data_IF_110437751799
#
_entry.id   IF_110437751799
#
_cell.length_a   1.000
_cell.length_b   1.000
_cell.length_c   1.000
_cell.angle_alpha   90.00
_cell.angle_beta   90.00
_cell.angle_gamma   90.00
#
_symmetry.space_group_name_H-M   'P 1'
#
loop_
_entity.id
_entity.type
_entity.pdbx_description
1 polymer ?
#
# COMPACT_ATOMS: atom_id res chain seq x y z
N UNK A 1 22.63 -8.28 -13.00
CA UNK A 1 22.20 -7.20 -13.19
C UNK A 1 20.60 -7.22 -13.81
N UNK A 2 20.00 -8.14 -13.93
CA UNK A 2 18.40 -8.15 -13.86
C UNK A 2 17.73 -7.93 -12.64
N UNK A 3 18.08 -8.85 -11.16
CA UNK A 3 17.84 -8.85 -9.75
C UNK A 3 18.21 -7.71 -9.49
N UNK A 4 19.04 -6.77 -9.72
CA UNK A 4 18.98 -4.97 -9.25
C UNK A 4 17.81 -4.43 -9.63
N UNK A 5 17.37 -4.75 -10.80
CA UNK A 5 16.57 -4.15 -11.56
C UNK A 5 15.14 -4.00 -10.98
N UNK A 6 14.83 -5.82 -11.05
CA UNK A 6 13.62 -6.07 -10.10
C UNK A 6 13.57 -5.26 -8.93
N UNK A 7 14.62 -4.99 -8.31
CA UNK A 7 14.55 -4.26 -6.80
C UNK A 7 14.50 -3.09 -7.21
N UNK A 8 15.34 -2.70 -7.73
CA UNK A 8 14.70 -1.03 -7.74
C UNK A 8 13.51 -0.87 -8.37
N UNK A 9 12.49 -1.81 -8.86
CA UNK A 9 11.12 -1.22 -9.28
C UNK A 9 10.71 -2.00 -8.02
N UNK A 10 10.69 -2.52 -7.01
CA UNK A 10 10.14 -2.18 -5.81
C UNK A 10 10.40 -1.16 -5.38
N UNK A 11 11.42 -0.56 -4.53
CA UNK A 11 11.61 0.47 -4.41
C UNK A 11 11.20 1.99 -5.03
N UNK A 12 11.10 1.75 -6.16
CA UNK A 12 10.76 3.07 -6.48
C UNK A 12 8.70 2.78 -6.97
N UNK A 13 8.87 1.95 -6.86
CA UNK A 13 7.17 1.41 -6.42
C UNK A 13 6.54 1.68 -5.72
N UNK A 14 7.51 1.07 -4.04
CA UNK A 14 7.21 1.98 -3.00
C UNK A 14 6.81 3.14 -2.90
N UNK A 15 8.59 3.81 -3.02
CA UNK A 15 8.84 5.29 -2.85
C UNK A 15 7.90 6.35 -3.54
N UNK A 16 7.69 6.12 -4.85
CA UNK A 16 6.56 6.70 -5.32
C UNK A 16 5.50 6.79 -4.97
N UNK A 17 4.88 5.65 -4.65
CA UNK A 17 3.32 5.89 -4.23
C UNK A 17 3.41 6.51 -2.71
N UNK A 18 4.15 6.47 -1.94
CA UNK A 18 4.16 7.43 -0.80
C UNK A 18 4.20 9.10 -1.08
N UNK A 19 5.49 9.34 -2.18
CA UNK A 19 4.96 10.35 -2.27
C UNK A 19 4.02 11.05 -2.67
N UNK A 20 3.31 10.03 -3.63
CA UNK A 20 1.90 10.34 -4.44
C UNK A 20 1.06 10.62 -2.94
N UNK A 21 0.60 9.38 -2.63
CA UNK A 21 -0.31 9.67 -1.11
C UNK A 21 0.28 11.24 -0.22
N UNK A 22 1.31 11.67 0.04
CA UNK A 22 1.16 12.62 0.50
C UNK A 22 1.21 14.34 -0.54
N UNK A 23 1.20 14.03 -1.84
CA UNK A 23 0.83 14.83 -2.38
C UNK A 23 -0.73 14.94 -1.99
N UNK A 24 -1.28 13.67 -2.74
CA UNK A 24 -3.06 13.93 -2.91
C UNK A 24 -3.57 14.20 -0.93
N UNK A 25 -2.93 13.52 0.09
CA UNK A 25 -3.18 13.98 1.09
C UNK A 25 -3.32 15.31 1.30
N UNK A 26 -2.34 16.36 1.33
CA UNK A 26 -2.26 17.81 1.16
C UNK A 26 -2.64 18.78 0.26
N UNK A 27 -2.93 17.95 -1.12
CA UNK A 27 -4.02 18.85 -1.52
C UNK A 27 -5.73 18.52 -1.20
N UNK A 28 -5.55 17.19 -0.48
CA UNK A 28 -7.16 17.28 -0.01
C UNK A 28 -7.31 17.87 0.88
N UNK A 29 -6.68 18.50 2.03
CA UNK A 29 -6.46 18.96 3.55
C UNK A 29 -6.30 20.47 2.74
N UNK A 30 -6.83 21.12 1.59
CA UNK A 30 -6.31 22.95 1.36
C UNK A 30 -5.65 23.58 2.00
N UNK A 31 -4.16 23.08 2.44
CA UNK A 31 -3.37 23.66 3.37
C UNK A 31 -3.40 23.80 4.33
N UNK A 32 -4.45 23.36 5.45
CA UNK A 32 -4.45 23.04 6.76
C UNK A 32 -4.23 21.47 7.23
N UNK A 33 -2.72 21.56 6.91
CA UNK A 33 -1.77 20.53 7.15
C UNK A 33 -0.85 20.65 8.30
N UNK A 34 -0.90 19.93 9.31
CA UNK A 34 0.35 20.13 10.88
C UNK A 34 1.17 18.92 10.24
N UNK A 35 2.42 19.80 10.55
CA UNK A 35 3.76 18.77 10.88
C UNK A 35 3.11 17.04 11.44
N UNK A 36 2.44 17.15 12.43
CA UNK A 36 1.71 15.79 13.07
C UNK A 36 1.24 14.86 12.17
N UNK A 37 0.17 16.13 11.47
CA UNK A 37 -0.59 15.09 10.26
C UNK A 37 0.14 14.28 9.38
N UNK A 38 1.14 15.04 8.96
CA UNK A 38 1.97 14.39 7.34
C UNK A 38 2.49 13.25 8.25
N UNK A 39 3.47 13.21 9.49
CA UNK A 39 4.10 11.69 10.13
C UNK A 39 3.06 11.06 9.99
N UNK A 40 1.89 11.35 10.55
CA UNK A 40 0.48 10.16 10.95
C UNK A 40 0.47 9.49 9.76
N UNK A 41 0.04 10.21 8.55
CA UNK A 41 -0.16 9.72 7.05
C UNK A 41 0.95 9.04 6.93
N UNK A 42 2.09 9.38 6.79
CA UNK A 42 3.03 8.92 5.71
C UNK A 42 3.07 7.81 6.58
N UNK A 43 3.11 7.42 8.14
CA UNK A 43 2.95 6.03 8.96
C UNK A 43 1.68 5.09 8.76
N UNK A 44 1.02 5.79 8.60
CA UNK A 44 -0.88 5.54 7.96
C UNK A 44 -0.85 4.21 7.16
N UNK A 45 -1.39 3.19 7.61
CA UNK A 45 -1.59 2.01 6.52
C UNK A 45 -2.99 2.69 5.70
N UNK A 46 -2.92 2.18 4.45
CA UNK A 46 -4.35 3.02 4.09
C UNK A 46 -3.87 3.85 2.74
N UNK A 47 -4.55 4.45 2.08
CA UNK A 47 -4.55 5.95 1.34
C UNK A 47 -3.85 5.01 -0.01
N UNK A 48 -4.63 6.67 -0.95
CA UNK A 48 -4.12 6.70 -2.25
C UNK A 48 -2.73 7.05 -2.81
N UNK A 49 -2.03 6.57 -3.48
CA UNK A 49 -2.45 5.39 -4.18
C UNK A 49 -1.56 3.77 -3.02
N UNK A 50 -2.32 2.70 -3.57
CA UNK A 50 -1.42 1.91 -2.99
C UNK A 50 -0.27 1.55 -3.04
N UNK A 51 0.33 1.80 -1.90
CA UNK A 51 2.15 1.15 -2.43
C UNK A 51 2.57 -0.13 -2.15
N UNK A 52 1.54 -1.10 -1.98
CA UNK A 52 1.59 -2.88 -1.43
C UNK A 52 1.92 -3.19 -3.32
N UNK A 53 0.44 -2.50 -3.44
CA UNK A 53 0.06 -2.27 -5.37
C UNK A 53 1.07 -2.42 -6.58
N UNK A 54 1.40 -1.37 -5.70
CA UNK A 54 2.60 -0.61 -6.98
C UNK A 54 3.35 -1.44 -6.26
N UNK A 55 4.36 -1.19 -5.65
CA UNK A 55 5.41 -2.07 -5.26
C UNK A 55 5.78 -3.93 -6.43
N UNK A 56 4.76 -4.65 -5.76
CA UNK A 56 4.44 -5.43 -6.38
C UNK A 56 4.21 -6.18 -7.91
N UNK A 57 3.04 -4.84 -8.33
CA UNK A 57 2.98 -4.82 -9.68
C UNK A 57 4.50 -4.66 -10.67
N UNK A 58 4.79 -3.49 -10.34
CA UNK A 58 6.15 -3.27 -10.60
C UNK A 58 7.22 -4.04 -10.70
N UNK A 59 7.57 -4.79 -9.67
CA UNK A 59 8.43 -6.24 -9.69
C UNK A 59 7.60 -7.41 -10.58
N UNK A 60 6.42 -7.44 -10.49
CA UNK A 60 5.89 -8.38 -11.54
C UNK A 60 5.62 -8.29 -13.20
N UNK A 61 5.59 -6.96 -13.31
CA UNK A 61 5.95 -6.33 -14.54
C UNK A 61 7.20 -6.59 -15.24
N UNK A 62 8.42 -6.48 -14.26
CA UNK A 62 10.31 -6.11 -14.82
C UNK A 62 10.35 -7.54 -14.81
N UNK A 63 9.86 -8.70 -13.75
CA UNK A 63 9.90 -10.14 -14.15
C UNK A 63 9.44 -10.29 -15.75
N UNK A 64 8.42 -9.72 -15.97
CA UNK A 64 7.97 -10.29 -17.19
C UNK A 64 8.84 -10.20 -18.45
N UNK A 65 9.85 -8.46 -18.16
CA UNK A 65 10.03 -7.74 -18.70
C UNK A 65 11.56 -8.87 -19.11
N UNK A 66 11.99 -9.18 -17.86
CA UNK A 66 13.42 -9.79 -17.87
C UNK A 66 13.78 -11.38 -18.44
N UNK A 67 12.52 -12.04 -17.87
CA UNK A 67 12.51 -13.49 -17.60
C UNK A 67 11.58 -14.16 -18.98
N UNK A 68 10.53 -13.10 -19.51
CA UNK A 68 9.43 -13.33 -20.25
C UNK A 68 8.08 -14.01 -19.17
N UNK A 69 7.32 -13.59 -20.18
CA UNK A 69 5.67 -13.49 -19.76
C UNK A 69 5.18 -14.95 -19.35
N UNK A 70 6.35 -15.69 -20.11
CA UNK A 70 5.74 -17.25 -20.41
C UNK A 70 6.29 -17.95 -18.90
N UNK A 71 7.81 -17.49 -18.33
CA UNK A 71 7.97 -18.42 -17.36
C UNK A 71 7.71 -18.76 -16.46
N UNK A 72 8.66 -19.48 -15.56
CA UNK A 72 7.42 -19.96 -14.21
C UNK A 72 7.90 -18.60 -13.00
N UNK A 73 8.75 -17.90 -13.09
CA UNK A 73 9.14 -16.80 -12.29
C UNK A 73 8.26 -16.05 -12.67
N UNK A 74 7.52 -15.49 -13.45
CA UNK A 74 6.57 -14.57 -13.75
C UNK A 74 5.35 -15.13 -13.11
N UNK A 75 4.67 -15.88 -13.53
CA UNK A 75 3.73 -17.19 -13.00
C UNK A 75 3.30 -17.22 -11.54
N UNK A 76 4.67 -17.39 -11.03
CA UNK A 76 5.10 -16.81 -9.36
C UNK A 76 5.00 -16.15 -9.01
N UNK A 77 5.14 -14.64 -9.53
CA UNK A 77 5.36 -13.37 -9.06
C UNK A 77 4.06 -13.12 -9.60
N UNK A 78 2.91 -13.05 -10.92
CA UNK A 78 1.51 -12.62 -10.31
C UNK A 78 0.89 -13.17 -9.39
N UNK A 79 1.13 -15.01 -9.19
CA UNK A 79 0.38 -15.52 -8.15
C UNK A 79 0.32 -14.65 -6.91
N UNK A 80 1.68 -14.12 -6.36
CA UNK A 80 1.89 -13.39 -5.29
C UNK A 80 1.21 -12.25 -5.27
N UNK A 81 1.12 -11.24 -5.96
CA UNK A 81 0.88 -10.03 -6.49
C UNK A 81 -0.51 -10.28 -6.16
N UNK A 82 -1.34 -11.00 -6.98
CA UNK A 82 -2.95 -11.09 -6.74
C UNK A 82 -2.98 -11.21 -5.38
N UNK A 83 -2.36 -12.14 -4.58
CA UNK A 83 -2.85 -12.52 -2.82
C UNK A 83 -2.19 -11.29 -2.02
N UNK A 84 -1.03 -10.42 -2.61
CA UNK A 84 -0.76 -9.46 -1.72
C UNK A 84 -2.05 -8.27 -1.89
N UNK A 85 -2.80 -8.26 -2.94
CA UNK A 85 -3.38 -7.18 -3.32
C UNK A 85 -4.61 -7.78 -2.64
N UNK A 86 -4.97 -8.78 -2.78
CA UNK A 86 -6.14 -9.54 -2.02
C UNK A 86 -6.60 -9.06 -0.65
N UNK A 87 -5.30 -9.43 0.25
CA UNK A 87 -4.73 -9.38 1.50
C UNK A 87 -4.97 -7.97 1.74
N UNK A 88 -4.32 -6.91 0.82
CA UNK A 88 -4.44 -5.61 1.39
C UNK A 88 -5.76 -4.73 0.95
N UNK A 89 -6.59 -5.40 0.39
CA UNK A 89 -8.08 -5.01 0.65
C UNK A 89 -9.14 -5.47 1.03
N UNK A 90 -9.30 -7.14 1.32
CA UNK A 90 -10.40 -7.59 1.92
C UNK A 90 -9.47 -7.92 3.84
N UNK A 91 -8.66 -8.53 3.72
CA UNK A 91 -8.12 -9.10 5.16
C UNK A 91 -7.69 -7.70 5.74
N UNK A 92 -7.05 -7.26 5.60
CA UNK A 92 -7.01 -6.01 6.28
C UNK A 92 -7.77 -4.81 6.44
N UNK A 93 -8.63 -5.03 5.51
CA UNK A 93 -10.02 -4.15 5.97
C UNK A 93 -11.39 -4.40 7.01
N UNK A 94 -11.14 -5.84 7.01
CA UNK A 94 -11.62 -6.45 8.04
C UNK A 94 -11.06 -6.64 9.39
N UNK A 95 -10.00 -6.47 9.34
CA UNK A 95 -9.19 -6.41 10.74
C UNK A 95 -9.32 -5.01 11.13
N UNK A 96 -10.06 -3.65 10.06
CA UNK A 96 -9.49 -2.27 10.62
C UNK A 96 -11.36 -2.19 11.51
N UNK A 97 -11.89 -2.93 10.52
CA UNK A 97 -13.68 -3.21 11.10
C UNK A 97 -13.79 -3.61 12.59
N UNK A 98 -12.75 -4.62 12.54
CA UNK A 98 -12.80 -5.44 13.86
C UNK A 98 -12.04 -4.69 15.29
N UNK A 99 -10.79 -3.59 14.90
CA UNK A 99 -10.68 -2.55 15.66
C UNK A 99 -11.55 -1.89 16.35
N UNK A 100 -11.93 -1.48 15.11
CA UNK A 100 -13.01 -0.20 15.46
C UNK A 100 -14.29 -0.63 16.64
N UNK A 101 -14.82 -2.05 16.48
CA UNK A 101 -15.93 -2.45 16.84
C UNK A 101 -15.03 -2.55 18.58
N UNK A 102 -13.70 -2.87 18.53
CA UNK A 102 -13.27 -3.72 19.80
C UNK A 102 -13.11 -2.07 20.60
N UNK A 103 -12.04 -0.58 19.96
CA UNK A 103 -12.12 -0.18 20.32
C UNK A 103 -13.89 0.85 21.27
N UNK A 104 -14.61 0.39 20.44
CA UNK A 104 -16.18 1.27 21.47
C UNK A 104 -16.21 0.32 22.04
N UNK A 105 -16.22 -1.12 22.52
CA UNK A 105 -16.10 -1.18 23.82
C UNK A 105 -15.01 -1.44 24.87
N UNK A 106 -13.84 -0.83 24.35
CA UNK A 106 -12.68 -0.23 25.52
C UNK A 106 -13.23 1.29 25.75
N UNK A 107 -14.06 2.03 24.89
CA UNK A 107 -14.41 3.25 25.55
C UNK A 107 -15.24 2.99 26.59
N UNK A 108 -16.49 2.15 26.38
CA UNK A 108 -17.80 2.02 27.39
C UNK A 108 -16.78 1.60 28.68
N UNK A 109 -16.20 0.35 28.36
CA UNK A 109 -15.21 -0.10 29.60
C UNK A 109 -14.95 1.00 30.72
N UNK A 110 -13.89 1.53 29.74
CA UNK A 110 -13.32 2.84 30.47
C UNK A 110 -14.37 3.82 31.07
N UNK A 111 -15.42 4.10 30.46
CA UNK A 111 -16.43 4.86 30.85
C UNK A 111 -17.16 4.14 32.38
N UNK A 112 -17.89 3.11 32.08
CA UNK A 112 -18.25 2.41 33.16
C UNK A 112 -17.38 1.70 34.12
N UNK A 113 -16.37 1.71 34.29
CA UNK A 113 -15.71 0.67 35.22
C UNK A 113 -14.29 1.58 35.97
N UNK A 114 -14.06 2.92 35.07
CA UNK A 114 -13.07 3.86 35.19
C UNK A 114 -11.71 3.22 35.13
N UNK A 115 -11.53 1.88 34.46
CA UNK A 115 -10.64 1.01 33.56
C UNK A 115 -10.31 2.27 32.42
N UNK A 116 -8.71 2.15 32.34
CA UNK A 116 -7.41 2.78 31.43
C UNK A 116 -6.64 1.93 30.42
N UNK A 117 -7.85 1.29 29.83
CA UNK A 117 -7.31 0.49 28.67
C UNK A 117 -6.83 1.57 27.34
N UNK A 118 -5.58 1.21 26.99
CA UNK A 118 -5.45 2.20 25.74
C UNK A 118 -6.10 1.54 24.71
N UNK A 119 -6.87 2.47 23.42
CA UNK A 119 -7.27 2.19 22.58
C UNK A 119 -6.29 1.54 21.29
N UNK A 120 -6.87 0.87 20.41
CA UNK A 120 -6.04 0.03 19.43
C UNK A 120 -5.59 0.71 18.17
N UNK A 121 -4.78 0.49 17.54
CA UNK A 121 -4.55 1.64 16.97
C UNK A 121 -5.41 0.37 15.25
N UNK A 122 -6.58 1.10 14.57
CA UNK A 122 -6.51 0.72 13.91
C UNK A 122 -6.08 0.31 12.33
N UNK A 123 -6.04 -0.68 11.89
CA UNK A 123 -5.47 -0.61 10.70
C UNK A 123 -6.00 -0.23 9.00
N UNK A 124 -6.03 0.69 8.48
CA UNK A 124 -7.22 0.97 7.36
C UNK A 124 -6.50 -0.13 6.36
N UNK A 125 -7.54 -0.84 5.91
CA UNK A 125 -7.21 -1.25 4.63
C UNK A 125 -6.82 -0.65 3.28
N UNK A 126 -7.00 -1.41 2.11
CA UNK A 126 -6.93 -0.35 0.53
C UNK A 126 -8.40 -0.53 0.01
N UNK A 127 -8.86 0.71 -0.52
CA UNK A 127 -10.07 0.63 -0.96
C UNK A 127 -9.65 -0.08 -2.52
N UNK A 128 -10.25 -0.70 -3.47
CA UNK A 128 -10.27 -1.29 -4.40
C UNK A 128 -9.76 -0.47 -5.68
N UNK A 129 -10.40 1.44 -5.21
CA UNK A 129 -9.87 2.17 -6.33
C UNK A 129 -8.48 2.56 -6.14
N UNK A 130 -8.19 2.62 -4.71
CA UNK A 130 -6.66 3.02 -4.37
C UNK A 130 -5.75 1.85 -4.77
N UNK A 131 -5.98 0.30 -4.97
CA UNK A 131 -5.52 -0.73 -5.45
C UNK A 131 -5.29 -0.34 -6.96
N UNK A 132 -6.11 -0.25 -7.83
CA UNK A 132 -6.35 0.20 -9.32
C UNK A 132 -5.47 1.29 -9.41
N UNK A 133 -5.34 2.26 -8.93
CA UNK A 133 -4.22 2.81 -8.86
C UNK A 133 -2.68 3.20 -8.86
N UNK A 134 -2.54 1.92 -7.66
CA UNK A 134 -1.79 1.30 -7.51
C UNK A 134 -1.05 0.37 -8.81
N UNK A 135 -1.43 -0.36 -9.14
CA UNK A 135 -1.49 -1.11 -10.26
C UNK A 135 -1.26 -0.13 -11.42
N UNK A 136 -2.14 1.07 -11.90
CA UNK A 136 -1.43 1.66 -13.27
C UNK A 136 -0.02 2.02 -12.55
N UNK A 137 0.41 2.95 -11.21
CA UNK A 137 1.43 3.51 -10.87
C UNK A 137 2.40 2.00 -11.06
N UNK A 138 2.23 0.95 -10.88
CA UNK A 138 3.56 -0.28 -10.99
C UNK A 138 3.54 -0.74 -12.35
N UNK A 139 3.06 -1.04 -13.57
CA UNK A 139 2.99 -0.67 -14.75
C UNK A 139 3.69 0.37 -15.26
N UNK A 140 3.71 1.36 -15.40
CA UNK A 140 4.15 2.34 -15.53
C UNK A 140 5.56 2.62 -15.19
N UNK A 141 6.02 2.52 -13.32
CA UNK A 141 6.83 2.07 -13.43
C UNK A 141 8.34 1.23 -13.76
N UNK A 142 7.52 -0.29 -13.94
CA UNK A 142 8.40 -1.39 -14.69
C UNK A 142 8.50 -0.81 -15.88
N UNK A 143 7.61 0.01 -16.77
CA UNK A 143 7.74 0.08 -18.19
C UNK A 143 8.75 1.31 -18.15
N UNK A 144 8.84 2.10 -17.56
CA UNK A 144 10.22 2.99 -17.10
C UNK A 144 11.47 2.27 -17.27
N UNK A 145 11.16 1.46 -16.15
CA UNK A 145 12.61 0.51 -15.82
C UNK A 145 12.70 -0.17 -17.33
N UNK A 146 12.08 -0.89 -17.95
CA UNK A 146 12.11 -1.42 -19.44
C UNK A 146 12.94 -0.26 -19.88
N UNK A 147 12.36 0.92 -20.45
CA UNK A 147 13.19 1.69 -21.39
C UNK A 147 14.09 1.96 -21.52
N UNK A 148 14.56 2.59 -20.00
CA UNK A 148 15.92 3.31 -19.74
C UNK A 148 16.76 2.15 -19.23
N UNK A 149 17.01 1.41 -18.56
CA UNK A 149 17.59 0.10 -18.17
C UNK A 149 17.83 -1.35 -18.28
N UNK A 150 16.87 -1.18 -19.43
CA UNK A 150 16.60 -3.26 -19.99
C UNK A 150 16.76 -3.16 -21.45
#
# INVERSE_FOLDING_TARGET
MESLYVFLAFILGWFVAQILKLIFFIIKKRGRTTFQDVIYYMVKSGGMPSGHTASFTAVTMTIGYVSGFTSTIFALAVCNTLIIIYDAINVRHSVGEHGEVLNKLIADKNKTEGSKIKKLRVVEGHTVAEAAVGLILGISIATMIKIFCL
#
